data_IF_318849393415
#
_entry.id   IF_318849393415
#
_cell.length_a   1.000
_cell.length_b   1.000
_cell.length_c   1.000
_cell.angle_alpha   90.00
_cell.angle_beta   90.00
_cell.angle_gamma   90.00
#
_symmetry.space_group_name_H-M   'P 1'
#
loop_
_entity.id
_entity.type
_entity.pdbx_description
1 polymer ?
#
# COMPACT_ATOMS: atom_id res chain seq x y z
N UNK A 1 1.20 5.26 12.87
CA UNK A 1 0.89 6.54 12.43
C UNK A 1 -0.06 6.57 12.20
N UNK A 2 -0.80 7.78 12.58
CA UNK A 2 -2.05 8.48 11.75
C UNK A 2 -2.92 8.03 10.33
N UNK A 3 -3.99 7.84 10.24
CA UNK A 3 -4.22 7.72 9.18
C UNK A 3 -4.72 8.11 8.24
N UNK A 4 -3.91 8.18 7.08
CA UNK A 4 -4.04 8.56 5.86
C UNK A 4 -5.76 8.40 5.11
N UNK A 5 -6.69 9.35 5.36
CA UNK A 5 -7.96 9.58 4.71
C UNK A 5 -7.88 10.69 4.01
N UNK A 6 -8.91 10.31 2.97
CA UNK A 6 -8.90 11.22 2.19
C UNK A 6 -9.33 12.46 2.54
N UNK A 7 -10.08 12.81 3.37
CA UNK A 7 -10.30 14.37 3.96
C UNK A 7 -8.89 14.82 4.30
N UNK A 8 -7.67 14.00 4.98
CA UNK A 8 -6.20 14.15 5.63
C UNK A 8 -5.93 15.20 4.18
N UNK A 9 -6.10 14.09 2.72
CA UNK A 9 -5.09 14.47 1.82
C UNK A 9 -5.95 15.76 1.43
N UNK A 10 -7.00 15.85 1.79
CA UNK A 10 -7.68 16.85 0.56
C UNK A 10 -7.41 18.45 1.41
N UNK A 11 -7.29 18.40 2.77
CA UNK A 11 -7.34 19.44 3.53
C UNK A 11 -5.67 20.17 3.32
N UNK A 12 -4.51 18.68 3.38
CA UNK A 12 -3.44 18.79 2.77
C UNK A 12 -3.38 19.82 1.89
N UNK A 13 -3.84 19.51 0.54
CA UNK A 13 -3.71 20.01 -0.89
C UNK A 13 -4.75 21.36 -0.91
N UNK A 14 -4.85 21.73 0.14
CA UNK A 14 -6.04 22.84 0.36
C UNK A 14 -7.10 22.84 -0.76
N UNK A 15 -7.92 22.01 -1.15
CA UNK A 15 -8.84 21.73 -1.91
C UNK A 15 -9.93 20.92 -1.24
N UNK A 16 -11.28 20.56 -2.16
CA UNK A 16 -12.48 19.65 -1.29
C UNK A 16 -11.89 18.38 -1.50
N UNK A 17 -12.41 17.29 -0.86
CA UNK A 17 -12.06 16.11 -0.97
C UNK A 17 -12.81 15.11 -2.64
N UNK A 18 -14.10 15.99 -2.92
CA UNK A 18 -14.74 16.28 -4.38
C UNK A 18 -13.47 16.12 -5.38
N UNK A 19 -12.81 17.23 -4.95
CA UNK A 19 -11.56 17.93 -6.53
C UNK A 19 -10.59 17.40 -5.98
N UNK A 20 -10.05 17.02 -5.03
CA UNK A 20 -8.84 15.83 -4.77
C UNK A 20 -9.33 14.72 -5.73
N UNK A 21 -9.62 13.80 -5.44
CA UNK A 21 -10.35 12.33 -6.59
C UNK A 21 -10.44 12.65 -7.45
N UNK A 22 -11.51 13.66 -8.08
CA UNK A 22 -11.56 14.05 -9.35
C UNK A 22 -10.22 13.96 -10.08
N UNK A 23 -9.48 14.99 -9.49
CA UNK A 23 -8.15 15.52 -10.40
C UNK A 23 -6.96 14.33 -10.42
N UNK A 24 -7.29 13.58 -9.32
CA UNK A 24 -6.45 12.80 -9.24
C UNK A 24 -6.82 11.54 -10.06
N UNK A 25 -7.85 11.23 -10.60
CA UNK A 25 -8.44 9.91 -11.24
C UNK A 25 -7.98 10.65 -12.43
N UNK A 26 -8.25 12.17 -13.05
CA UNK A 26 -7.96 12.93 -14.15
C UNK A 26 -6.39 12.40 -14.42
N UNK A 27 -5.62 12.50 -13.51
CA UNK A 27 -4.32 12.51 -14.04
C UNK A 27 -3.60 11.09 -13.76
N UNK A 28 -4.17 10.18 -12.58
CA UNK A 28 -3.64 8.82 -12.48
C UNK A 28 -4.15 7.71 -13.32
N UNK A 29 -5.52 7.63 -13.39
CA UNK A 29 -6.31 6.83 -13.53
C UNK A 29 -6.87 6.02 -12.41
N UNK A 30 -6.49 6.56 -11.18
CA UNK A 30 -6.97 5.94 -9.75
C UNK A 30 -7.40 6.67 -8.84
N UNK A 31 -8.44 6.12 -7.86
CA UNK A 31 -8.65 7.16 -7.13
C UNK A 31 -7.59 7.48 -6.23
N UNK A 32 -7.56 8.69 -5.07
CA UNK A 32 -6.83 8.63 -3.78
C UNK A 32 -6.44 7.26 -3.00
N UNK A 33 -7.08 6.47 -2.55
CA UNK A 33 -7.19 6.05 -1.71
C UNK A 33 -6.59 4.46 -2.81
N UNK A 34 -6.74 4.26 -3.89
CA UNK A 34 -6.52 3.08 -4.90
C UNK A 34 -4.69 3.14 -4.73
N UNK A 35 -4.55 4.33 -5.26
CA UNK A 35 -3.30 4.88 -5.37
C UNK A 35 -1.88 4.91 -4.30
N UNK A 36 -2.61 5.50 -3.08
CA UNK A 36 -2.13 5.37 -1.85
C UNK A 36 -1.89 3.22 -1.33
N UNK A 37 -3.01 2.74 -1.65
CA UNK A 37 -3.01 1.20 -1.66
C UNK A 37 -1.83 0.21 -2.72
N UNK A 38 -1.66 0.82 -3.56
CA UNK A 38 -0.66 0.32 -4.47
C UNK A 38 0.34 0.60 -4.02
N UNK A 39 1.11 1.95 -3.27
CA UNK A 39 2.50 2.46 -3.35
C UNK A 39 2.82 1.82 -1.59
N UNK A 40 1.90 1.24 -0.90
CA UNK A 40 1.86 0.29 0.68
C UNK A 40 2.19 -1.31 0.05
N UNK A 41 1.90 -1.74 -0.87
CA UNK A 41 1.68 -2.63 -1.52
C UNK A 41 3.36 -2.70 -2.04
N UNK A 42 3.91 -1.33 -3.06
CA UNK A 42 5.03 -1.46 -3.54
C UNK A 42 6.05 -1.56 -2.51
N UNK A 43 5.72 -0.61 -1.35
CA UNK A 43 7.20 -0.52 0.20
C UNK A 43 6.81 -2.16 0.91
N UNK A 44 5.76 -2.61 0.84
CA UNK A 44 5.76 -4.24 1.42
C UNK A 44 6.62 -4.85 0.45
N UNK A 45 6.65 -4.81 -0.74
CA UNK A 45 7.69 -5.67 -1.57
C UNK A 45 9.10 -5.50 -1.00
N UNK A 46 9.20 -4.49 -0.98
CA UNK A 46 10.59 -3.69 -0.88
C UNK A 46 11.28 -4.43 0.62
N UNK A 47 10.06 -4.04 1.18
CA UNK A 47 10.49 -5.11 2.92
C UNK A 47 10.47 -6.48 2.69
N UNK A 48 9.81 -7.00 2.02
CA UNK A 48 10.14 -8.34 1.95
C UNK A 48 10.82 -9.04 1.24
N UNK A 49 11.73 -8.10 0.15
CA UNK A 49 13.01 -8.62 -0.03
C UNK A 49 14.41 -8.20 0.25
N UNK A 50 14.34 -6.87 1.06
CA UNK A 50 15.51 -6.50 1.69
C UNK A 50 15.35 -6.58 3.22
N UNK A 51 14.57 -7.44 3.52
CA UNK A 51 14.51 -7.51 5.27
C UNK A 51 14.16 -8.82 5.74
N UNK A 52 14.49 -9.71 6.78
CA UNK A 52 13.91 -10.40 7.26
C UNK A 52 12.59 -10.42 8.49
N UNK A 53 11.89 -9.41 8.87
CA UNK A 53 10.72 -9.19 8.96
C UNK A 53 9.61 -9.82 8.64
N UNK A 54 8.75 -9.86 9.97
CA UNK A 54 7.43 -10.99 9.72
C UNK A 54 6.55 -9.89 9.17
N UNK A 55 5.34 -10.61 8.11
CA UNK A 55 4.48 -10.24 7.59
C UNK A 55 3.70 -9.37 8.49
N UNK A 56 3.34 -9.45 9.46
CA UNK A 56 2.92 -8.47 10.61
C UNK A 56 3.32 -7.07 10.63
N UNK A 57 4.65 -7.12 10.85
CA UNK A 57 5.64 -6.12 11.36
C UNK A 57 5.65 -5.34 10.20
N UNK A 58 5.68 -5.98 8.84
CA UNK A 58 6.06 -5.11 7.44
C UNK A 58 4.74 -4.56 7.73
N UNK A 59 3.13 -5.40 7.97
CA UNK A 59 1.90 -4.41 7.74
C UNK A 59 1.61 -3.55 8.28
N UNK A 60 2.23 -3.35 9.51
CA UNK A 60 1.99 -2.07 10.11
C UNK A 60 2.93 -0.77 9.90
N UNK A 61 4.32 -1.50 9.61
CA UNK A 61 5.15 -0.20 8.60
C UNK A 61 4.54 0.32 7.47
N UNK A 62 4.06 -0.56 6.84
CA UNK A 62 2.93 -0.12 5.42
C UNK A 62 1.97 0.93 5.51
N UNK A 63 1.89 0.35 6.85
CA UNK A 63 0.18 1.37 7.70
C UNK A 63 -0.96 0.72 6.92
N UNK A 64 -0.59 -0.86 7.09
CA UNK A 64 -2.04 -1.67 6.55
C UNK A 64 -2.53 -2.21 7.85
N UNK A 65 -1.55 -2.09 9.23
CA UNK A 65 -2.14 -2.34 10.36
C UNK A 65 -2.18 -3.90 10.48
N UNK A 66 -2.75 -4.61 10.06
CA UNK A 66 -2.30 -6.27 10.40
C UNK A 66 -1.70 -6.90 9.63
N UNK A 67 -1.11 -8.05 9.68
CA UNK A 67 -0.88 -9.30 7.95
C UNK A 67 -1.97 -9.39 7.93
N UNK A 68 -3.20 -9.93 8.08
CA UNK A 68 -4.68 -10.13 7.62
C UNK A 68 -4.86 -9.28 6.14
N UNK A 69 -4.96 -7.93 6.76
CA UNK A 69 -5.09 -6.66 5.53
C UNK A 69 -3.90 -6.65 4.45
N UNK A 70 -2.55 -6.87 4.77
CA UNK A 70 -1.55 -7.15 3.92
C UNK A 70 -1.94 -8.43 2.74
N UNK A 71 -1.84 -9.34 3.36
CA UNK A 71 -2.41 -10.42 2.39
C UNK A 71 -3.61 -10.10 1.45
N UNK A 72 -4.51 -9.49 2.41
CA UNK A 72 -5.74 -9.19 1.23
C UNK A 72 -5.92 -8.80 0.05
N UNK A 73 -4.63 -7.52 0.30
CA UNK A 73 -4.09 -6.41 -0.18
C UNK A 73 -3.79 -6.87 -1.26
N UNK A 74 -2.81 -7.66 -0.67
CA UNK A 74 -1.13 -7.81 -1.69
C UNK A 74 -1.80 -8.89 -3.08
N UNK A 75 -2.67 -10.14 -1.98
CA UNK A 75 -3.16 -11.30 -3.06
C UNK A 75 -4.22 -10.44 -4.37
N UNK A 76 -4.80 -9.18 -3.94
CA UNK A 76 -5.62 -8.44 -4.44
C UNK A 76 -4.80 -7.89 -5.77
N UNK A 77 -4.07 -7.39 -5.29
CA UNK A 77 -2.97 -6.05 -6.26
C UNK A 77 -2.20 -7.32 -7.20
N UNK A 78 -1.50 -7.88 -6.65
CA UNK A 78 -0.18 -8.80 -7.07
C UNK A 78 -0.63 -10.08 -7.68
N UNK A 79 -1.91 -11.11 -7.30
CA UNK A 79 -2.07 -11.72 -7.47
C UNK A 79 -1.29 -13.24 -6.59
N UNK A 80 -0.99 -12.54 -5.35
CA UNK A 80 0.21 -14.03 -4.73
C UNK A 80 0.08 -13.46 -3.70
N UNK A 81 0.29 -14.15 -2.19
CA UNK A 81 0.68 -13.89 -0.64
C UNK A 81 2.19 -13.31 -0.35
N UNK A 82 2.39 -12.77 0.61
CA UNK A 82 3.54 -12.08 1.05
C UNK A 82 4.81 -12.84 1.49
N UNK A 83 4.30 -14.05 1.76
CA UNK A 83 4.73 -15.24 2.03
C UNK A 83 5.42 -16.41 0.87
N UNK A 84 4.47 -16.24 -0.24
CA UNK A 84 5.25 -16.96 -1.60
C UNK A 84 5.96 -15.94 -2.29
N UNK A 85 5.47 -14.78 -2.43
CA UNK A 85 6.73 -13.76 -2.82
C UNK A 85 7.80 -13.37 -2.42
N UNK A 86 8.02 -13.56 -0.75
CA UNK A 86 9.22 -13.22 -0.16
C UNK A 86 10.22 -14.91 -0.61
N UNK A 87 9.24 -15.88 -0.92
CA UNK A 87 10.34 -17.22 -1.10
C UNK A 87 10.47 -17.21 -2.46
N UNK A 88 9.79 -17.02 -3.31
CA UNK A 88 10.38 -16.37 -4.55
C UNK A 88 11.72 -15.44 -4.82
N UNK A 89 11.70 -14.40 -4.00
CA UNK A 89 12.60 -13.36 -4.17
C UNK A 89 13.99 -13.53 -3.57
N UNK A 90 13.17 -14.33 -2.03
CA UNK A 90 14.72 -14.04 -0.94
C UNK A 90 15.53 -15.18 -1.49
N UNK A 91 15.46 -16.04 -2.80
CA UNK A 91 16.13 -16.58 -3.16
C UNK A 91 17.11 -16.13 -4.60
N UNK A 92 16.74 -15.18 -5.08
CA UNK A 92 17.12 -14.62 -6.37
C UNK A 92 18.54 -12.70 -5.96
N UNK A 93 19.38 -13.23 -6.12
CA UNK A 93 20.44 -12.50 -6.38
C UNK A 93 21.42 -12.68 -5.17
#
# INVERSE_FOLDING_TARGET
GEPLTLEALARHAAVSARTLSRRFVEDTGYTPMQWIMRARIDLARELLERSERGVEQIAAEVGLGTGANLRLHFQRILGTTPSEYRRTFARGE
#
